data_IF_856703730258
#
_entry.id   IF_856703730258
#
_cell.length_a   1.000
_cell.length_b   1.000
_cell.length_c   1.000
_cell.angle_alpha   90.00
_cell.angle_beta   90.00
_cell.angle_gamma   90.00
#
_symmetry.space_group_name_H-M   'P 1'
#
loop_
_entity.id
_entity.type
_entity.pdbx_description
1 polymer ?
#
# COMPACT_ATOMS: atom_id res chain seq x y z
N UNK A 1 47.31 -13.78 8.75
CA UNK A 1 46.13 -14.55 8.48
C UNK A 1 44.92 -14.12 9.59
N UNK A 2 45.23 -14.72 10.75
CA UNK A 2 44.10 -14.53 11.87
C UNK A 2 43.35 -13.13 12.14
N UNK A 3 44.18 -12.23 11.98
CA UNK A 3 43.73 -10.87 12.51
C UNK A 3 42.51 -10.21 11.66
N UNK A 4 42.80 -10.76 9.95
CA UNK A 4 41.32 -10.70 9.43
C UNK A 4 39.82 -10.63 10.14
N UNK A 5 40.06 -11.57 11.15
CA UNK A 5 38.42 -12.34 11.68
C UNK A 5 38.43 -11.14 12.55
N UNK A 6 39.35 -10.76 13.46
CA UNK A 6 39.41 -10.28 14.78
C UNK A 6 38.51 -8.44 13.98
N UNK A 7 39.42 -7.94 13.17
CA UNK A 7 38.93 -6.41 12.69
C UNK A 7 37.80 -6.55 12.25
N UNK A 8 37.34 -7.63 11.08
CA UNK A 8 35.75 -7.87 11.25
C UNK A 8 35.46 -8.07 11.62
N UNK A 9 35.47 -8.98 13.12
CA UNK A 9 33.92 -8.32 14.13
C UNK A 9 34.37 -7.12 14.69
N UNK A 10 34.93 -6.53 15.18
CA UNK A 10 35.50 -5.15 15.71
C UNK A 10 34.10 -4.27 14.81
N UNK A 11 34.60 -4.26 13.29
CA UNK A 11 33.31 -3.52 12.06
C UNK A 11 32.11 -4.23 12.28
N UNK A 12 31.85 -4.90 12.48
CA UNK A 12 30.59 -5.71 12.98
C UNK A 12 30.17 -5.10 14.21
N UNK A 13 30.39 -5.25 15.40
CA UNK A 13 30.03 -4.87 17.00
C UNK A 13 29.92 -3.05 16.19
N UNK A 14 30.76 -2.27 15.93
CA UNK A 14 30.24 -1.19 15.09
C UNK A 14 29.06 -0.46 15.06
N UNK A 15 28.77 -1.63 13.37
CA UNK A 15 27.64 -0.94 12.49
C UNK A 15 26.57 -1.82 13.99
N UNK A 16 26.96 -2.61 14.80
CA UNK A 16 25.53 -3.17 15.59
C UNK A 16 25.05 -1.94 16.45
N UNK A 17 25.81 -1.13 17.14
CA UNK A 17 25.83 -0.16 18.08
C UNK A 17 25.39 1.25 17.10
N UNK A 18 25.62 1.47 16.37
CA UNK A 18 24.97 2.44 15.09
C UNK A 18 23.71 2.00 14.83
N UNK A 19 23.62 0.46 14.34
CA UNK A 19 21.94 0.86 14.08
C UNK A 19 21.22 0.55 15.38
N UNK A 20 21.42 0.09 16.44
CA UNK A 20 20.90 0.15 17.89
C UNK A 20 20.50 1.68 18.03
N UNK A 21 21.55 2.66 18.18
CA UNK A 21 21.14 3.83 18.26
C UNK A 21 20.53 4.36 17.32
N UNK A 22 20.71 4.40 15.53
CA UNK A 22 19.80 5.00 14.48
C UNK A 22 17.89 4.27 14.51
N UNK A 23 18.16 3.10 15.21
CA UNK A 23 16.28 2.24 15.60
C UNK A 23 15.93 3.15 16.77
N UNK A 24 16.55 3.54 18.19
CA UNK A 24 16.31 4.26 19.28
C UNK A 24 15.92 3.19 19.82
N UNK A 25 16.82 1.57 19.83
CA UNK A 25 16.39 0.83 20.40
C UNK A 25 15.07 0.06 20.79
N UNK A 26 14.23 0.54 19.11
CA UNK A 26 12.58 -0.22 19.17
C UNK A 26 12.59 -0.97 18.21
N UNK A 27 12.55 -2.32 18.64
CA UNK A 27 12.09 -3.65 17.78
C UNK A 27 10.95 -4.20 17.65
N UNK A 28 10.17 -3.37 18.44
CA UNK A 28 8.57 -3.99 18.34
C UNK A 28 8.18 -3.81 16.74
N UNK A 29 8.22 -4.42 16.09
CA UNK A 29 8.01 -4.76 14.51
C UNK A 29 6.68 -5.71 14.88
N UNK A 30 5.55 -4.80 14.34
CA UNK A 30 4.45 -5.54 13.70
C UNK A 30 4.22 -5.92 12.35
N UNK A 31 3.87 -7.61 12.19
CA UNK A 31 4.37 -7.53 10.75
C UNK A 31 2.99 -8.36 9.99
N UNK A 32 2.49 -7.67 8.52
CA UNK A 32 1.53 -7.70 7.63
C UNK A 32 0.73 -9.54 7.95
N UNK A 33 1.55 -10.20 8.14
CA UNK A 33 1.22 -11.56 8.03
C UNK A 33 -0.14 -12.09 8.81
N UNK A 34 0.41 -11.75 10.12
CA UNK A 34 -0.71 -11.90 11.11
C UNK A 34 -1.91 -11.59 10.60
N UNK A 35 -2.13 -10.73 10.04
CA UNK A 35 -3.10 -9.48 9.52
C UNK A 35 -3.84 -10.22 8.55
N UNK A 36 -3.03 -10.77 7.63
CA UNK A 36 -3.84 -11.73 6.46
C UNK A 36 -4.54 -13.06 6.98
N UNK A 37 -4.01 -13.43 7.95
CA UNK A 37 -4.67 -14.78 8.37
C UNK A 37 -5.92 -14.50 8.56
N UNK A 38 -5.95 -13.50 9.73
CA UNK A 38 -7.14 -12.65 10.48
C UNK A 38 -8.43 -12.50 9.58
N UNK A 39 -7.80 -11.48 8.42
CA UNK A 39 -8.49 -11.25 7.60
C UNK A 39 -9.00 -11.77 6.69
N UNK A 40 -8.03 -12.96 6.35
CA UNK A 40 -9.14 -14.42 5.45
C UNK A 40 -9.76 -14.92 6.16
N UNK A 41 -9.75 -15.75 7.44
CA UNK A 41 -10.66 -16.02 8.50
C UNK A 41 -11.77 -15.78 8.39
N UNK A 42 -11.82 -14.03 8.61
CA UNK A 42 -13.40 -12.98 8.56
C UNK A 42 -13.94 -13.45 7.34
N UNK A 43 -13.52 -13.31 5.78
CA UNK A 43 -13.86 -13.16 4.77
C UNK A 43 -14.53 -14.47 4.77
N UNK A 44 -13.55 -15.60 5.16
CA UNK A 44 -14.36 -16.94 4.65
C UNK A 44 -15.48 -17.12 5.58
N UNK A 45 -15.94 -16.21 6.54
CA UNK A 45 -17.21 -16.86 7.50
C UNK A 45 -17.88 -15.93 6.92
N UNK A 46 -18.00 -14.84 5.68
CA UNK A 46 -18.89 -13.66 5.23
C UNK A 46 -19.41 -14.60 3.72
N UNK A 47 -18.34 -14.64 3.11
CA UNK A 47 -17.59 -15.78 1.51
C UNK A 47 -17.44 -16.96 1.95
N UNK A 48 -18.02 -18.07 2.41
CA UNK A 48 -17.90 -19.60 2.39
C UNK A 48 -17.63 -19.85 1.25
N UNK A 49 -18.23 -19.76 -0.09
CA UNK A 49 -17.69 -20.09 -1.10
C UNK A 49 -16.67 -19.74 -1.74
N UNK A 50 -15.42 -19.00 -1.18
CA UNK A 50 -14.89 -18.07 -1.52
C UNK A 50 -13.31 -19.59 -0.94
N UNK A 51 -11.82 -19.79 -2.18
CA UNK A 51 -10.77 -20.54 -1.85
C UNK A 51 -10.07 -20.15 -1.06
N UNK A 52 -10.63 -19.65 -0.35
CA UNK A 52 -9.92 -18.84 0.95
C UNK A 52 -8.26 -19.83 1.34
N UNK A 53 -8.21 -20.67 0.80
CA UNK A 53 -6.44 -21.24 1.17
C UNK A 53 -5.54 -21.01 0.21
N UNK A 54 -6.47 -20.64 -1.60
CA UNK A 54 -5.61 -20.55 -2.24
C UNK A 54 -5.42 -18.66 -2.03
N UNK A 55 -6.45 -17.80 -1.71
CA UNK A 55 -6.41 -16.58 -0.90
C UNK A 55 -5.22 -16.36 -0.31
N UNK A 56 -5.25 -16.69 1.00
CA UNK A 56 -4.17 -17.11 1.90
C UNK A 56 -2.55 -17.63 1.21
N UNK A 57 -2.39 -18.31 0.74
CA UNK A 57 -1.25 -18.67 -0.23
C UNK A 57 -1.01 -17.50 -0.63
N UNK A 58 -1.63 -16.99 -1.61
CA UNK A 58 -1.04 -15.62 -2.53
C UNK A 58 -0.78 -14.63 -2.10
N UNK A 59 -1.98 -14.56 -0.81
CA UNK A 59 -1.66 -12.88 -0.38
C UNK A 59 -0.13 -12.99 1.03
N UNK A 60 -0.25 -13.90 1.34
CA UNK A 60 0.61 -14.42 1.96
C UNK A 60 2.21 -13.92 1.70
N UNK A 61 2.44 -14.34 0.39
CA UNK A 61 3.54 -14.40 -0.90
C UNK A 61 3.57 -12.52 -0.92
N UNK A 62 2.77 -12.02 -1.60
CA UNK A 62 2.78 -10.81 -2.14
C UNK A 62 2.79 -9.95 -0.59
N UNK A 63 2.84 -10.30 0.53
CA UNK A 63 3.07 -9.77 2.04
C UNK A 63 4.48 -9.75 2.50
N UNK A 64 5.26 -10.72 1.88
CA UNK A 64 6.38 -11.19 1.77
C UNK A 64 7.33 -10.73 0.89
N UNK A 65 6.57 -10.02 -0.01
CA UNK A 65 7.29 -9.11 -1.36
C UNK A 65 7.12 -7.66 -1.11
N UNK A 66 5.95 -7.16 -0.54
CA UNK A 66 5.74 -6.56 0.25
C UNK A 66 7.04 -5.48 0.68
N UNK A 67 7.80 -6.61 1.12
CA UNK A 67 9.28 -6.15 2.08
C UNK A 67 10.16 -4.94 1.20
N UNK A 68 10.26 -5.83 -0.16
CA UNK A 68 11.36 -4.99 -1.38
C UNK A 68 10.79 -3.65 -1.38
N UNK A 69 9.53 -2.98 -1.27
CA UNK A 69 8.73 -1.88 -1.53
C UNK A 69 9.17 -0.95 -0.10
N UNK A 70 8.49 0.71 -0.50
CA UNK A 70 8.67 1.43 0.32
C UNK A 70 7.33 1.45 1.43
N UNK A 71 6.18 0.72 1.01
CA UNK A 71 4.90 0.65 2.08
C UNK A 71 4.99 0.36 3.44
N UNK A 72 6.36 -0.37 3.93
CA UNK A 72 6.25 -0.73 5.18
C UNK A 72 6.81 0.78 5.85
N UNK A 73 6.86 2.05 5.64
CA UNK A 73 7.24 3.01 6.02
C UNK A 73 5.93 3.98 6.03
N UNK A 74 5.12 3.57 4.83
CA UNK A 74 4.54 4.85 4.56
C UNK A 74 3.18 3.97 5.03
N UNK A 75 2.69 2.76 5.26
CA UNK A 75 1.60 2.33 5.83
C UNK A 75 1.86 1.10 7.17
N UNK A 76 0.67 1.38 8.00
CA UNK A 76 0.46 0.37 9.10
C UNK A 76 0.49 -1.05 8.29
N UNK A 77 1.07 -2.07 9.39
CA UNK A 77 0.72 -3.48 8.48
C UNK A 77 -0.31 -4.14 8.68
N UNK A 78 -1.79 -3.96 9.06
CA UNK A 78 -3.07 -3.79 8.88
C UNK A 78 -3.97 -3.96 7.27
N UNK A 79 -2.93 -2.51 6.85
CA UNK A 79 -3.23 -1.36 5.44
C UNK A 79 -2.36 -2.53 4.54
N UNK A 80 -1.46 -2.55 4.92
CA UNK A 80 -0.82 -3.68 3.70
C UNK A 80 -1.29 -4.64 3.83
N UNK A 81 -1.34 -5.58 4.65
CA UNK A 81 -2.14 -6.79 4.81
C UNK A 81 -3.52 -6.99 3.79
N UNK A 82 -4.49 -5.87 4.14
CA UNK A 82 -5.48 -5.62 3.23
C UNK A 82 -5.34 -5.85 2.06
N UNK A 83 -4.29 -4.41 1.65
CA UNK A 83 -4.03 -4.29 0.50
C UNK A 83 -3.76 -5.49 -0.81
N UNK A 84 -2.44 -6.63 0.16
CA UNK A 84 -2.35 -7.75 0.00
C UNK A 84 -3.46 -8.75 -0.35
N UNK A 85 -4.19 -8.85 0.29
CA UNK A 85 -5.60 -9.87 0.46
C UNK A 85 -6.71 -9.27 -1.29
N UNK A 86 -6.39 -8.11 -1.23
CA UNK A 86 -7.35 -7.12 -2.17
C UNK A 86 -6.80 -7.51 -3.92
N UNK A 87 -5.40 -7.10 -3.61
CA UNK A 87 -4.51 -7.89 -5.03
C UNK A 87 -4.34 -9.43 -5.15
N UNK A 88 -4.16 -9.50 -3.97
CA UNK A 88 -4.13 -11.57 -4.83
C UNK A 88 -5.74 -11.84 -5.52
N UNK A 89 -6.88 -11.16 -4.45
CA UNK A 89 -8.36 -11.63 -5.10
C UNK A 89 -8.31 -10.85 -6.46
N UNK A 90 -7.32 -10.11 -7.24
CA UNK A 90 -7.23 -9.77 -8.49
C UNK A 90 -6.72 -10.28 -9.42
N UNK A 91 -5.62 -10.69 -8.71
CA UNK A 91 -4.71 -11.56 -9.44
C UNK A 91 -5.17 -13.01 -9.78
N UNK A 92 -5.53 -13.32 -8.53
CA UNK A 92 -6.46 -14.94 -9.08
C UNK A 92 -7.57 -14.82 -9.93
N UNK A 93 -8.19 -13.48 -9.87
CA UNK A 93 -9.68 -13.68 -10.89
C UNK A 93 -8.70 -13.79 -12.12
N UNK A 94 -7.62 -13.21 -12.33
CA UNK A 94 -7.26 -12.96 -13.78
C UNK A 94 -6.86 -14.39 -14.36
N UNK A 95 -6.08 -15.06 -13.44
CA UNK A 95 -5.78 -16.37 -13.59
C UNK A 95 -7.07 -17.42 -14.03
N UNK A 96 -7.75 -17.55 -13.07
CA UNK A 96 -8.92 -18.04 -12.53
C UNK A 96 -10.01 -17.54 -12.97
N UNK A 97 -10.62 -17.98 -14.22
CA UNK A 97 -12.15 -16.67 -14.18
C UNK A 97 -12.84 -17.54 -13.36
N UNK A 98 -12.93 -18.55 -12.84
CA UNK A 98 -13.65 -19.50 -11.66
C UNK A 98 -13.51 -18.94 -10.58
N UNK A 99 -12.56 -18.47 -10.38
CA UNK A 99 -12.48 -18.05 -8.85
C UNK A 99 -13.17 -16.61 -8.56
N UNK A 100 -14.69 -16.83 -7.77
CA UNK A 100 -15.43 -15.44 -7.10
C UNK A 100 -14.71 -14.60 -6.77
N UNK A 101 -13.70 -13.29 -7.12
CA UNK A 101 -13.22 -12.28 -6.66
C UNK A 101 -14.05 -11.64 -5.10
N UNK A 102 -13.27 -10.64 -4.16
CA UNK A 102 -13.98 -10.00 -3.56
C UNK A 102 -14.80 -9.89 -4.10
N UNK A 103 -15.99 -9.80 -3.88
CA UNK A 103 -17.65 -9.01 -4.66
C UNK A 103 -18.12 -7.61 -4.33
N UNK A 104 -17.61 -6.56 -4.73
CA UNK A 104 -17.80 -5.04 -4.55
C UNK A 104 -19.76 -5.23 -4.10
N UNK A 105 -20.18 -6.27 -3.92
CA UNK A 105 -21.60 -5.67 -3.37
C UNK A 105 -21.31 -6.15 -1.83
N UNK A 106 -20.45 -6.79 -1.12
CA UNK A 106 -20.74 -6.65 0.46
C UNK A 106 -19.58 -5.81 0.76
N UNK A 107 -19.53 -5.24 1.92
CA UNK A 107 -18.46 -4.14 2.20
C UNK A 107 -17.63 -4.95 3.07
N UNK A 108 -16.60 -5.44 2.37
CA UNK A 108 -15.40 -6.03 2.59
C UNK A 108 -14.76 -5.34 3.10
N UNK A 109 -14.62 -4.06 2.91
CA UNK A 109 -13.62 -2.88 2.94
C UNK A 109 -13.69 -2.22 4.65
N UNK A 110 -14.60 -2.78 5.11
CA UNK A 110 -15.31 -1.94 6.60
C UNK A 110 -14.78 -2.61 7.43
N UNK A 111 -14.42 -3.98 7.26
CA UNK A 111 -13.67 -4.83 8.06
C UNK A 111 -12.28 -4.92 8.12
N UNK A 112 -11.58 -4.06 7.26
CA UNK A 112 -9.81 -4.15 7.10
C UNK A 112 -9.92 -2.95 8.04
N UNK A 113 -10.61 -2.23 8.69
CA UNK A 113 -10.25 -0.89 9.44
C UNK A 113 -9.26 -0.16 8.22
N UNK A 114 -9.03 -0.30 6.99
CA UNK A 114 -8.00 1.02 6.22
C UNK A 114 -9.38 1.58 5.47
N UNK A 115 -8.76 2.62 4.63
CA UNK A 115 -9.22 3.34 3.83
C UNK A 115 -9.00 2.52 2.57
N UNK A 116 -9.67 2.35 1.39
CA UNK A 116 -9.78 2.09 0.27
C UNK A 116 -8.80 2.59 -0.40
N UNK A 117 -8.64 3.91 -0.53
CA UNK A 117 -7.35 4.48 -1.23
C UNK A 117 -6.22 3.78 -1.01
N UNK A 118 -5.66 3.63 0.66
CA UNK A 118 -4.61 2.89 0.98
C UNK A 118 -4.67 1.79 0.71
N UNK A 119 -5.47 1.39 0.35
CA UNK A 119 -5.54 -0.40 0.06
C UNK A 119 -5.05 -0.05 -1.01
N UNK A 120 -6.02 0.48 -2.41
CA UNK A 120 -5.49 0.64 -3.77
C UNK A 120 -4.37 0.84 -3.64
N UNK A 121 -3.46 2.30 -2.98
CA UNK A 121 -2.35 2.67 -3.47
C UNK A 121 -1.43 1.28 -2.95
N UNK A 122 -1.16 0.82 -1.85
CA UNK A 122 -0.24 -0.48 -1.63
C UNK A 122 -0.34 -1.27 -2.40
N UNK A 123 -1.69 -1.93 -3.26
CA UNK A 123 -1.81 -2.51 -4.33
C UNK A 123 -0.74 -2.16 -5.65
N UNK A 124 -1.04 -1.28 -5.76
CA UNK A 124 -0.91 -0.15 -6.95
C UNK A 124 1.34 -0.29 -6.52
N UNK A 125 1.68 -0.24 -5.69
CA UNK A 125 3.17 -0.11 -5.26
C UNK A 125 3.32 -1.59 -5.22
N UNK A 126 3.02 -2.73 -4.87
CA UNK A 126 3.47 -3.89 -5.20
C UNK A 126 3.32 -4.15 -6.61
N UNK A 127 1.99 -3.88 -6.87
CA UNK A 127 2.00 -4.42 -8.67
C UNK A 127 3.38 -3.84 -9.26
N UNK A 128 3.48 -2.49 -9.23
CA UNK A 128 4.60 -2.02 -9.67
C UNK A 128 5.26 -2.72 -9.73
N UNK A 129 6.19 -3.16 -8.50
CA UNK A 129 7.07 -4.04 -8.37
C UNK A 129 7.34 -4.85 -8.98
N UNK A 130 6.08 -6.00 -9.28
CA UNK A 130 5.74 -6.92 -10.35
C UNK A 130 6.24 -6.51 -11.61
N UNK A 131 5.61 -5.47 -11.99
CA UNK A 131 5.70 -5.20 -13.37
C UNK A 131 7.18 -4.76 -13.33
N UNK A 132 8.00 -4.31 -12.60
CA UNK A 132 9.58 -4.58 -13.10
C UNK A 132 10.32 -5.00 -13.26
N UNK A 133 9.76 -6.01 -12.42
CA UNK A 133 10.52 -7.66 -11.93
C UNK A 133 9.86 -8.38 -12.91
N UNK A 134 9.25 -8.30 -14.20
CA UNK A 134 7.99 -9.74 -14.85
C UNK A 134 8.74 -9.35 -16.60
N UNK A 135 8.13 -10.56 -17.24
CA UNK A 135 9.16 -10.47 -18.21
C UNK A 135 7.53 -10.22 -18.91
N UNK A 136 7.84 -9.51 -20.67
CA UNK A 136 6.97 -8.60 -21.18
C UNK A 136 5.70 -9.10 -21.52
N UNK A 137 5.45 -10.69 -21.76
CA UNK A 137 4.25 -11.33 -22.06
C UNK A 137 3.31 -10.79 -20.38
N UNK A 138 3.82 -10.97 -19.61
CA UNK A 138 3.14 -10.80 -17.95
C UNK A 138 3.10 -9.26 -17.38
N UNK A 139 4.10 -8.49 -18.29
CA UNK A 139 3.69 -6.89 -17.92
C UNK A 139 2.47 -6.62 -18.50
N UNK A 140 2.44 -6.66 -19.59
CA UNK A 140 1.18 -6.74 -20.23
C UNK A 140 -0.66 -6.87 -19.44
N UNK A 141 -0.40 -8.09 -18.55
CA UNK A 141 -1.64 -7.98 -18.15
C UNK A 141 -1.67 -7.46 -16.81
N UNK A 142 -0.49 -7.57 -16.27
CA UNK A 142 -0.78 -6.23 -15.06
C UNK A 142 -0.80 -5.21 -15.12
N UNK A 143 -0.04 -4.34 -16.74
CA UNK A 143 -0.45 -3.37 -16.44
C UNK A 143 -1.98 -3.13 -17.13
N UNK A 144 -2.75 -4.07 -17.62
CA UNK A 144 -4.41 -3.86 -17.56
C UNK A 144 -5.48 -3.69 -16.20
N UNK A 145 -4.53 -4.41 -15.46
CA UNK A 145 -4.66 -4.98 -14.06
C UNK A 145 -4.66 -3.44 -13.44
N UNK A 146 -3.39 -2.60 -13.35
CA UNK A 146 -3.01 -1.47 -12.68
C UNK A 146 -4.15 -0.22 -13.43
N UNK A 147 -4.59 0.10 -14.63
CA UNK A 147 -4.99 0.78 -15.43
C UNK A 147 -6.67 0.33 -15.09
N UNK A 148 -6.90 -0.54 -14.80
CA UNK A 148 -8.36 -0.87 -14.09
C UNK A 148 -8.55 -0.71 -12.88
N UNK A 149 -7.51 -0.74 -11.92
CA UNK A 149 -7.64 -0.09 -10.70
C UNK A 149 -7.47 1.40 -10.47
N UNK A 150 -6.85 2.31 -11.46
CA UNK A 150 -6.65 3.13 -11.52
C UNK A 150 -7.75 3.68 -12.09
N UNK A 151 -8.67 3.41 -13.20
CA UNK A 151 -10.41 3.90 -13.57
C UNK A 151 -11.19 3.38 -12.18
N UNK A 152 -10.99 2.71 -11.59
CA UNK A 152 -12.08 2.38 -10.35
C UNK A 152 -12.17 2.91 -9.19
N UNK A 153 -10.51 3.98 -8.69
CA UNK A 153 -10.24 4.46 -7.83
C UNK A 153 -10.79 6.02 -8.48
N UNK A 154 -10.66 6.23 -9.78
CA UNK A 154 -11.18 7.83 -9.86
C UNK A 154 -13.19 7.51 -9.89
N UNK A 155 -13.28 6.58 -10.63
CA UNK A 155 -15.09 6.49 -10.37
C UNK A 155 -15.71 6.28 -9.22
N UNK A 156 -14.68 6.20 -8.03
CA UNK A 156 -14.87 6.16 -6.51
C UNK A 156 -14.97 7.64 -6.23
N UNK A 157 -16.02 8.60 -5.90
CA UNK A 157 -16.04 9.81 -5.28
C UNK A 157 -15.66 9.39 -3.49
N UNK A 158 -15.17 10.60 -3.20
CA UNK A 158 -14.77 10.92 -1.71
C UNK A 158 -15.19 9.81 -0.78
N UNK A 159 -14.75 9.26 0.00
CA UNK A 159 -15.23 8.00 1.22
C UNK A 159 -16.09 8.83 1.93
N UNK A 160 -17.50 8.08 1.85
CA UNK A 160 -18.43 8.13 2.18
C UNK A 160 -18.02 8.07 3.78
N UNK A 161 -17.15 7.30 4.43
CA UNK A 161 -17.03 7.62 6.10
C UNK A 161 -16.12 8.21 6.18
N UNK A 162 -15.35 9.20 5.58
CA UNK A 162 -14.13 10.16 5.68
C UNK A 162 -15.02 11.40 6.79
N UNK A 163 -14.42 11.04 9.01
CA UNK A 163 -14.56 12.06 9.16
C UNK A 163 -14.03 13.97 8.57
N UNK A 164 -14.68 14.55 8.49
CA UNK A 164 -14.57 15.93 8.06
C UNK A 164 -13.35 16.37 8.92
N UNK A 165 -12.60 15.92 9.84
CA UNK A 165 -11.25 16.49 10.39
C UNK A 165 -10.35 16.03 9.53
N UNK A 166 -10.42 14.45 9.21
CA UNK A 166 -9.46 13.99 8.19
C UNK A 166 -9.72 14.19 6.44
N UNK A 167 -11.12 14.62 6.38
CA UNK A 167 -11.12 15.49 5.32
C UNK A 167 -10.18 17.07 5.19
N UNK A 168 -9.87 17.28 6.10
CA UNK A 168 -9.66 18.89 6.03
C UNK A 168 -8.00 18.74 6.21
N UNK A 169 -7.36 17.52 6.93
CA UNK A 169 -6.01 17.12 6.75
C UNK A 169 -5.11 16.76 5.55
N UNK A 170 -6.45 15.76 4.84
CA UNK A 170 -6.30 15.55 3.03
C UNK A 170 -5.76 16.80 2.35
N UNK A 171 -6.74 18.02 2.52
CA UNK A 171 -6.83 18.77 1.81
C UNK A 171 -5.54 19.42 1.44
N UNK A 172 -5.59 19.80 0.21
CA UNK A 172 -4.21 20.63 0.07
C UNK A 172 -3.56 21.75 1.06
N UNK A 173 -3.12 21.91 2.20
CA UNK A 173 -2.92 23.53 2.91
C UNK A 173 -3.47 24.39 2.02
N UNK A 174 -3.60 25.57 2.26
CA UNK A 174 -3.71 26.23 1.48
C UNK A 174 -2.88 27.54 2.29
N UNK A 175 -1.81 27.99 1.22
CA UNK A 175 -0.50 28.70 2.02
C UNK A 175 -1.15 29.80 2.78
N UNK A 176 -1.00 30.07 4.31
CA UNK A 176 -1.49 30.95 5.02
C UNK A 176 -0.47 32.34 4.76
N UNK A 177 0.15 32.70 3.68
CA UNK A 177 1.45 33.01 3.12
C UNK A 177 1.32 34.37 2.30
N UNK A 178 1.00 35.15 2.12
CA UNK A 178 0.26 36.22 0.67
C UNK A 178 1.80 36.80 0.32
N UNK A 179 2.85 36.75 -0.45
CA UNK A 179 3.60 37.60 -1.22
C UNK A 179 2.89 38.90 -2.31
N UNK A 180 2.94 39.92 -1.77
CA UNK A 180 2.31 41.01 -2.60
C UNK A 180 0.91 40.69 -3.17
N UNK A 181 0.05 39.91 -2.47
CA UNK A 181 -0.99 40.10 -3.44
C UNK A 181 -1.65 39.33 -4.76
N UNK A 182 -0.35 38.31 -5.17
CA UNK A 182 -0.94 37.20 -5.63
C UNK A 182 -0.38 35.94 -5.41
N UNK A 183 -1.72 35.27 -5.12
CA UNK A 183 -1.52 33.84 -5.30
C UNK A 183 -1.23 33.01 -5.95
N UNK A 184 0.02 32.54 -6.39
CA UNK A 184 1.01 31.92 -7.57
C UNK A 184 0.11 30.58 -7.48
N UNK A 185 -0.57 30.03 -9.19
CA UNK A 185 -0.51 29.35 -9.36
C UNK A 185 0.18 27.66 -9.07
N UNK A 186 1.07 27.74 -8.52
CA UNK A 186 1.79 26.75 -8.25
C UNK A 186 2.21 26.49 -6.59
N UNK A 187 1.40 26.88 -5.99
CA UNK A 187 1.87 27.37 -4.34
C UNK A 187 0.87 25.89 -4.20
N UNK A 188 -0.55 25.30 -4.19
CA UNK A 188 -1.26 24.18 -3.99
C UNK A 188 -0.49 22.89 -3.83
N UNK A 189 -0.10 22.91 -2.97
CA UNK A 189 1.00 21.66 -2.91
C UNK A 189 0.13 20.27 -2.12
N UNK A 190 -0.52 19.68 -2.40
CA UNK A 190 -0.76 18.65 -1.82
C UNK A 190 -0.19 17.01 -1.36
N UNK A 191 0.84 17.58 0.04
CA UNK A 191 2.13 16.78 0.26
C UNK A 191 1.52 15.37 0.87
N UNK A 192 -0.59 15.07 1.09
CA UNK A 192 -0.80 14.14 1.55
C UNK A 192 -1.27 13.00 0.65
N UNK A 193 -1.34 13.40 -0.72
CA UNK A 193 -1.88 12.44 -2.00
C UNK A 193 -0.88 11.78 -2.94
N UNK A 194 0.54 12.37 -2.62
CA UNK A 194 1.52 12.17 -3.59
C UNK A 194 1.34 12.43 -4.88
N UNK A 195 0.41 13.54 -5.55
CA UNK A 195 -0.27 14.16 -6.28
C UNK A 195 -0.03 15.80 -6.46
N UNK A 196 0.58 16.28 -7.29
CA UNK A 196 1.06 17.76 -7.27
C UNK A 196 -0.27 17.52 -8.15
N UNK A 197 -1.43 18.68 -7.53
CA UNK A 197 -2.30 19.30 -8.87
C UNK A 197 -2.37 20.71 -9.19
N UNK A 198 -2.06 21.19 -10.14
CA UNK A 198 -1.57 22.48 -10.96
C UNK A 198 -3.14 22.86 -11.15
N UNK A 199 -3.29 24.05 -10.61
CA UNK A 199 -4.43 25.03 -10.89
C UNK A 199 -3.47 25.74 -11.93
N UNK A 200 -4.64 25.84 -13.25
CA UNK A 200 -3.89 27.28 -13.93
C UNK A 200 -5.28 28.30 -13.90
N UNK A 201 -5.13 29.14 -13.10
CA UNK A 201 -6.43 30.14 -13.52
C UNK A 201 -6.63 30.96 -14.96
N UNK A 202 -7.75 30.26 -15.38
CA UNK A 202 -7.98 30.79 -16.91
C UNK A 202 -8.38 32.15 -16.87
N UNK A 203 -7.56 33.23 -16.80
CA UNK A 203 -7.43 34.28 -17.55
C UNK A 203 -8.11 34.47 -18.82
#
# INVERSE_FOLDING_TARGET
PENVSEDRRRKIINYEKLLLETLCFDFQLRHPYEYVIKFIKWVQVFQASLDSKKLAKKAYQLAVDSYKTMVCVEYPAHTIAAGCIYLASLLLKDADPSFQGLKDSEPWDQYFLSRMEDIEDVSQQILDLYITSSKSTDITNLTKIKIALNEQAQKRGPDPNMDETTSQELKSRTPDFEFHGATNPLDTVNTNLHTVSYHFSST
#
